data_IF_089261087405
#
_entry.id   IF_089261087405
#
_cell.length_a   1.000
_cell.length_b   1.000
_cell.length_c   1.000
_cell.angle_alpha   90.00
_cell.angle_beta   90.00
_cell.angle_gamma   90.00
#
_symmetry.space_group_name_H-M   'P 1'
#
loop_
_entity.id
_entity.type
_entity.pdbx_description
1 polymer ?
#
# COMPACT_ATOMS: atom_id res chain seq x y z
N UNK A 1 11.81 -5.49 -10.98
CA UNK A 1 10.55 -5.36 -11.44
C UNK A 1 9.54 -6.23 -10.64
N UNK A 2 8.35 -6.00 -10.04
CA UNK A 2 7.48 -6.84 -9.30
C UNK A 2 6.39 -7.39 -10.23
N UNK A 3 6.34 -8.46 -9.99
CA UNK A 3 5.63 -9.68 -11.08
C UNK A 3 4.55 -9.58 -10.09
N UNK A 4 2.86 -10.11 -11.33
CA UNK A 4 2.03 -10.48 -10.63
C UNK A 4 2.02 -11.87 -10.01
N UNK A 5 1.41 -12.33 -9.11
CA UNK A 5 1.90 -13.27 -8.59
C UNK A 5 1.48 -14.72 -9.15
N UNK A 6 0.17 -14.64 -9.87
CA UNK A 6 -0.45 -15.47 -10.18
C UNK A 6 -0.09 -15.79 -11.71
N UNK A 7 0.10 -15.38 -12.91
CA UNK A 7 0.36 -14.97 -14.50
C UNK A 7 2.05 -15.34 -13.89
N UNK A 8 2.61 -14.70 -13.04
CA UNK A 8 4.07 -14.56 -13.00
C UNK A 8 4.91 -13.75 -13.96
N UNK A 9 3.72 -12.77 -15.02
CA UNK A 9 4.01 -11.70 -15.84
C UNK A 9 4.18 -9.93 -15.44
N UNK A 10 5.01 -9.40 -15.85
CA UNK A 10 5.33 -7.90 -15.44
C UNK A 10 4.44 -7.14 -16.06
N UNK A 11 3.92 -6.52 -15.16
CA UNK A 11 3.45 -5.33 -15.66
C UNK A 11 3.80 -4.10 -16.30
N UNK A 12 3.46 -2.90 -17.15
CA UNK A 12 3.92 -2.25 -18.03
C UNK A 12 3.95 -0.78 -17.18
N UNK A 13 5.52 -0.59 -16.58
CA UNK A 13 5.04 0.59 -15.72
C UNK A 13 5.05 2.09 -16.41
N UNK A 14 5.08 2.04 -17.70
CA UNK A 14 4.50 3.27 -18.86
C UNK A 14 3.50 3.28 -18.76
N UNK A 15 2.68 2.18 -18.42
CA UNK A 15 1.16 2.09 -19.01
C UNK A 15 0.56 3.01 -17.75
N UNK A 16 1.26 2.59 -16.48
CA UNK A 16 0.59 2.85 -14.92
C UNK A 16 1.14 3.73 -14.06
N UNK A 17 1.45 4.59 -15.04
CA UNK A 17 2.77 5.40 -14.71
C UNK A 17 2.06 6.86 -13.62
N UNK A 18 0.89 7.09 -14.42
CA UNK A 18 -0.09 7.89 -13.67
C UNK A 18 -0.59 7.72 -12.46
N UNK A 19 -1.44 6.80 -12.26
CA UNK A 19 -1.76 5.92 -11.75
C UNK A 19 -0.93 5.67 -10.24
N UNK A 20 -0.07 5.18 -10.59
CA UNK A 20 0.87 4.96 -9.88
C UNK A 20 1.30 6.02 -8.73
N UNK A 21 1.96 7.58 -9.41
CA UNK A 21 1.90 8.55 -8.81
C UNK A 21 0.64 8.79 -8.25
N UNK A 22 -0.50 8.83 -8.42
CA UNK A 22 -1.69 9.04 -7.67
C UNK A 22 -1.66 8.38 -6.44
N UNK A 23 -1.43 7.29 -6.51
CA UNK A 23 -1.47 6.16 -5.16
C UNK A 23 -0.16 6.75 -4.63
N UNK A 24 1.02 7.11 -4.76
CA UNK A 24 1.82 7.37 -4.13
C UNK A 24 1.47 8.57 -3.54
N UNK A 25 1.12 9.79 -4.22
CA UNK A 25 1.37 10.86 -3.61
C UNK A 25 -0.36 10.78 -2.62
N UNK A 26 -1.62 10.29 -2.91
CA UNK A 26 -2.97 9.71 -2.45
C UNK A 26 -2.57 9.24 -0.77
N UNK A 27 -1.68 8.35 -0.68
CA UNK A 27 -1.32 7.41 0.23
C UNK A 27 -0.36 8.53 1.22
N UNK A 28 0.66 9.57 0.85
CA UNK A 28 1.69 10.19 1.53
C UNK A 28 0.68 11.55 2.14
N UNK A 29 -0.18 11.73 1.56
CA UNK A 29 -0.97 12.91 1.44
C UNK A 29 -2.37 12.23 2.99
N UNK A 30 -2.86 11.36 2.99
CA UNK A 30 -3.45 11.08 3.71
C UNK A 30 -2.97 10.28 5.25
N UNK A 31 -1.97 10.13 4.75
CA UNK A 31 -0.93 9.57 6.25
C UNK A 31 -0.49 10.84 6.87
N UNK A 32 0.03 12.26 6.16
CA UNK A 32 0.53 13.23 6.64
C UNK A 32 -0.86 13.87 7.46
N UNK A 33 -2.06 13.73 6.99
CA UNK A 33 -3.63 14.35 7.36
C UNK A 33 -3.42 13.43 9.11
N UNK A 34 -3.53 12.19 8.76
CA UNK A 34 -3.92 11.91 10.30
C UNK A 34 -2.92 12.08 11.23
N UNK A 35 -1.97 11.92 11.03
CA UNK A 35 -1.06 11.96 11.88
C UNK A 35 -1.31 13.72 12.38
N UNK A 36 -1.64 14.27 11.37
CA UNK A 36 -1.60 15.82 12.02
C UNK A 36 -3.05 15.77 12.82
N UNK A 37 -3.77 15.23 12.40
CA UNK A 37 -5.35 14.91 13.29
C UNK A 37 -4.87 14.12 14.37
N UNK A 38 -4.07 13.36 14.85
CA UNK A 38 -3.61 12.56 15.74
C UNK A 38 -2.62 13.69 17.05
N UNK A 39 -1.96 14.29 16.19
CA UNK A 39 -1.68 15.60 16.98
C UNK A 39 -2.46 16.45 17.83
N UNK A 40 -3.68 16.70 16.76
CA UNK A 40 -4.72 18.31 17.61
C UNK A 40 -5.43 17.34 18.20
N UNK A 41 -5.35 16.26 18.69
CA UNK A 41 -6.40 15.53 19.41
C UNK A 41 -6.02 14.73 20.42
N UNK A 42 -7.08 14.71 22.14
CA UNK A 42 -6.45 14.21 22.87
C UNK A 42 -7.36 12.76 22.94
N UNK A 43 -7.28 11.89 22.06
CA UNK A 43 -8.18 11.38 21.81
C UNK A 43 -7.38 9.38 22.11
N UNK A 44 -7.43 9.77 24.26
CA UNK A 44 -7.01 8.57 24.32
C UNK A 44 -7.62 7.52 24.25
N UNK A 45 -8.84 7.42 23.63
CA UNK A 45 -10.03 6.44 23.65
C UNK A 45 -10.04 5.52 22.50
N UNK A 46 -9.43 5.97 21.33
CA UNK A 46 -9.82 5.28 20.01
C UNK A 46 -8.76 3.83 19.75
N UNK A 47 -8.78 3.13 20.75
CA UNK A 47 -8.33 2.34 20.19
C UNK A 47 -9.36 0.66 19.90
N UNK A 48 -8.93 -0.24 18.55
CA UNK A 48 -9.65 -1.03 17.92
C UNK A 48 -9.49 -2.23 18.59
N UNK A 49 -10.58 -2.55 19.55
CA UNK A 49 -10.26 -3.91 20.65
C UNK A 49 -9.74 -4.87 20.01
N UNK A 50 -9.80 -5.36 18.78
CA UNK A 50 -8.74 -6.53 18.32
C UNK A 50 -7.58 -6.31 18.13
N UNK A 51 -7.00 -5.23 17.90
CA UNK A 51 -5.87 -4.58 17.22
C UNK A 51 -5.21 -3.85 18.19
N UNK A 52 -4.83 -3.93 19.42
CA UNK A 52 -4.66 -3.37 20.35
C UNK A 52 -2.60 -3.60 20.36
N UNK A 53 -2.35 -4.27 20.20
CA UNK A 53 -1.13 -4.81 19.60
C UNK A 53 0.09 -3.49 18.85
N UNK A 54 -0.97 -2.69 18.02
CA UNK A 54 -0.80 -1.89 16.74
C UNK A 54 -0.70 -0.75 17.28
N UNK A 55 0.01 0.15 16.82
CA UNK A 55 0.18 1.42 16.97
C UNK A 55 -1.15 2.75 15.94
N UNK A 56 -1.70 3.41 16.31
CA UNK A 56 -2.45 4.00 15.17
C UNK A 56 -1.89 4.51 13.88
N UNK A 57 -0.89 4.64 13.97
CA UNK A 57 -0.43 4.51 12.88
C UNK A 57 -0.23 2.76 12.37
N UNK A 58 0.22 2.36 12.35
CA UNK A 58 0.33 0.87 11.84
C UNK A 58 -0.66 0.75 11.28
N UNK A 59 -1.93 0.93 12.80
CA UNK A 59 -3.67 0.65 11.80
C UNK A 59 -4.17 1.36 10.59
N UNK A 60 -2.84 2.81 10.50
CA UNK A 60 -3.11 3.26 9.15
C UNK A 60 -2.69 2.44 8.40
N UNK A 61 -1.71 2.30 8.40
CA UNK A 61 -1.41 1.09 6.91
C UNK A 61 -1.70 -0.16 6.86
N UNK A 62 -2.33 -0.65 8.10
CA UNK A 62 -3.23 -2.18 7.75
C UNK A 62 -4.45 -1.66 7.29
N UNK A 63 -4.81 -0.67 7.44
CA UNK A 63 -6.21 -0.27 6.72
C UNK A 63 -6.00 0.05 5.25
N UNK A 64 -4.51 0.99 4.57
CA UNK A 64 -4.51 1.46 3.44
C UNK A 64 -4.02 -0.57 3.03
N UNK A 65 -3.59 -1.41 3.15
CA UNK A 65 -3.19 -2.73 2.65
C UNK A 65 -4.65 -3.18 2.68
N UNK A 66 -5.47 -3.11 3.74
CA UNK A 66 -6.82 -4.18 3.63
C UNK A 66 -7.49 -3.38 2.41
N UNK A 67 -7.85 -2.21 2.25
CA UNK A 67 -8.19 -1.43 0.63
C UNK A 67 -8.02 -1.57 -0.28
N UNK A 68 -7.12 -2.68 -0.36
CA UNK A 68 -6.25 -3.05 -1.64
C UNK A 68 -6.17 -4.96 -1.49
N UNK A 69 -7.17 -5.28 -0.45
CA UNK A 69 -7.24 -6.59 -0.68
C UNK A 69 -8.08 -6.82 -1.81
N UNK A 70 -7.66 -7.62 -2.56
CA UNK A 70 -8.78 -8.47 -4.15
C UNK A 70 -8.56 -9.62 -4.70
N UNK A 71 -9.23 -10.41 -4.71
CA UNK A 71 -8.65 -11.60 -5.73
C UNK A 71 -8.81 -11.65 -6.89
N UNK A 72 -8.49 -11.75 -7.83
CA UNK A 72 -8.87 -11.74 -9.31
C UNK A 72 -8.17 -13.32 -10.26
N UNK A 73 -9.21 -13.91 -10.87
CA UNK A 73 -8.70 -15.21 -11.57
C UNK A 73 -7.79 -14.94 -12.49
N UNK A 74 -7.12 -16.10 -12.90
CA UNK A 74 -6.20 -16.16 -14.48
C UNK A 74 -6.43 -15.29 -15.16
N UNK A 75 -7.55 -15.84 -15.84
CA UNK A 75 -7.87 -15.26 -16.97
C UNK A 75 -8.24 -13.84 -17.07
N UNK A 76 -8.86 -13.64 -16.04
CA UNK A 76 -9.04 -11.63 -15.79
C UNK A 76 -7.72 -10.82 -15.92
N UNK A 77 -6.18 -11.62 -14.99
CA UNK A 77 -5.38 -10.88 -14.65
C UNK A 77 -4.33 -11.29 -16.43
N UNK A 78 -4.70 -12.89 -17.10
CA UNK A 78 -4.00 -12.37 -18.23
C UNK A 78 -4.66 -11.50 -19.33
N UNK A 79 -6.06 -11.58 -19.56
CA UNK A 79 -6.58 -10.71 -20.20
C UNK A 79 -6.65 -8.81 -20.38
N UNK A 80 -6.54 -8.42 -18.75
CA UNK A 80 -6.29 -7.27 -18.04
C UNK A 80 -4.67 -6.32 -17.99
N UNK A 81 -3.76 -7.58 -17.49
CA UNK A 81 -2.62 -6.96 -17.61
C UNK A 81 -1.65 -6.04 -18.23
N UNK A 82 -2.16 -5.94 -19.82
CA UNK A 82 -1.56 -4.70 -20.79
C UNK A 82 -2.47 -3.71 -20.91
N UNK A 83 -3.65 -3.78 -20.38
CA UNK A 83 -4.52 -3.03 -20.67
C UNK A 83 -5.05 -2.05 -19.77
N UNK A 84 -4.92 -2.46 -18.75
CA UNK A 84 -5.63 -1.46 -17.62
C UNK A 84 -4.68 -0.42 -17.09
N UNK A 85 -4.49 0.86 -16.59
CA UNK A 85 -3.56 1.73 -16.54
C UNK A 85 -3.79 1.43 -15.23
N UNK A 86 -4.43 0.87 -13.73
CA UNK A 86 -4.12 0.24 -13.01
C UNK A 86 -3.26 -0.73 -12.79
N UNK A 87 -2.23 -0.66 -11.66
CA UNK A 87 -1.30 -1.90 -11.77
C UNK A 87 -2.44 -3.23 -10.77
N UNK A 88 -2.06 -4.61 -11.08
CA UNK A 88 -2.46 -5.58 -10.16
C UNK A 88 -2.33 -4.54 -8.79
N UNK A 89 -3.55 -5.44 -7.94
CA UNK A 89 -4.13 -4.96 -6.68
C UNK A 89 -2.51 -4.84 -5.99
N UNK A 90 -2.01 -6.02 -5.68
CA UNK A 90 -0.99 -6.82 -4.75
C UNK A 90 0.40 -5.59 -5.23
N UNK A 91 0.59 -5.45 -6.29
CA UNK A 91 1.45 -4.70 -6.90
C UNK A 91 1.50 -3.45 -6.42
N UNK A 92 0.42 -2.74 -6.86
CA UNK A 92 0.05 -1.51 -6.24
C UNK A 92 0.33 -0.86 -5.08
N UNK A 93 -0.38 -1.66 -4.01
CA UNK A 93 -0.15 -1.41 -2.67
C UNK A 93 1.31 -1.79 -2.18
N UNK A 94 2.29 -2.54 -2.78
CA UNK A 94 3.47 -3.21 -2.27
C UNK A 94 4.49 -2.18 -2.52
N UNK A 95 4.14 -1.85 -3.99
CA UNK A 95 5.20 -1.05 -4.72
C UNK A 95 5.49 0.42 -3.85
N UNK A 96 4.13 1.12 -3.62
CA UNK A 96 3.77 2.25 -3.08
C UNK A 96 4.23 2.60 -1.61
N UNK A 97 4.38 1.12 -0.64
CA UNK A 97 4.06 1.45 0.73
C UNK A 97 5.81 0.83 0.79
N UNK A 98 6.81 0.00 -0.18
CA UNK A 98 8.26 0.03 0.14
C UNK A 98 8.83 1.37 -0.59
N UNK A 99 8.30 1.99 -0.89
CA UNK A 99 9.07 3.45 -1.35
C UNK A 99 8.65 4.44 -0.18
N UNK A 100 8.11 3.89 0.79
CA UNK A 100 7.44 5.32 1.85
C UNK A 100 7.99 4.79 3.17
N UNK A 101 9.26 5.78 3.38
CA UNK A 101 9.86 5.50 4.62
C UNK A 101 9.35 5.55 6.05
N UNK A 102 8.44 6.62 5.88
CA UNK A 102 7.25 6.35 7.15
C UNK A 102 6.57 5.26 7.64
N UNK A 103 6.45 3.72 5.94
CA UNK A 103 5.87 2.68 6.32
C UNK A 103 6.65 2.03 6.74
N UNK A 104 8.00 1.98 6.36
CA UNK A 104 9.60 0.65 6.86
C UNK A 104 10.00 0.93 8.04
N UNK A 105 9.72 2.51 8.32
CA UNK A 105 10.57 3.11 9.72
C UNK A 105 9.22 2.08 10.94
N UNK A 106 7.95 2.32 10.80
CA UNK A 106 6.87 2.28 11.87
C UNK A 106 6.57 0.56 11.90
N UNK A 107 7.07 -0.12 11.16
CA UNK A 107 6.83 -1.65 10.83
C UNK A 107 8.51 -2.33 10.84
N UNK A 108 9.35 -1.17 11.70
CA UNK A 108 10.96 -2.08 11.32
C UNK A 108 11.40 -2.89 9.91
N UNK A 109 10.96 -2.56 8.83
CA UNK A 109 11.26 -3.17 8.04
C UNK A 109 12.99 -3.63 7.62
N UNK A 110 13.45 -5.08 7.50
CA UNK A 110 14.85 -4.98 7.17
C UNK A 110 15.65 -3.70 6.26
N UNK A 111 16.72 -3.24 6.64
CA UNK A 111 17.42 -2.67 5.09
C UNK A 111 17.58 -3.78 3.83
N UNK A 112 17.06 -3.46 3.21
CA UNK A 112 16.98 -4.55 1.70
C UNK A 112 16.32 -5.31 2.12
N UNK A 113 15.13 -5.15 2.55
CA UNK A 113 13.94 -6.41 2.49
C UNK A 113 13.13 -5.63 1.61
N UNK A 114 12.06 -6.76 1.03
CA UNK A 114 11.09 -6.67 0.41
C UNK A 114 10.19 -4.83 0.05
N UNK A 115 9.88 -4.60 1.28
CA UNK A 115 9.78 -3.56 1.42
C UNK A 115 10.55 -2.91 2.06
N UNK A 116 11.47 -2.48 1.88
CA UNK A 116 12.38 -1.20 2.34
C UNK A 116 12.99 -1.26 0.73
N UNK A 117 12.87 -0.02 -0.21
CA UNK A 117 13.58 0.00 -0.69
C UNK A 117 13.90 1.21 -1.05
#
# INVERSE_FOLDING_TARGET
MQKESITNRNKNGSLTLNENIVDNCGIKLAHTAYMKYLNTTDDEQEHVPAFKKFTKEQLFFISVGRSFCKYSNKDYLETTINKDVHSPSEIRINMVLSNYRQFFDVFNCPVNSKMNL
#
